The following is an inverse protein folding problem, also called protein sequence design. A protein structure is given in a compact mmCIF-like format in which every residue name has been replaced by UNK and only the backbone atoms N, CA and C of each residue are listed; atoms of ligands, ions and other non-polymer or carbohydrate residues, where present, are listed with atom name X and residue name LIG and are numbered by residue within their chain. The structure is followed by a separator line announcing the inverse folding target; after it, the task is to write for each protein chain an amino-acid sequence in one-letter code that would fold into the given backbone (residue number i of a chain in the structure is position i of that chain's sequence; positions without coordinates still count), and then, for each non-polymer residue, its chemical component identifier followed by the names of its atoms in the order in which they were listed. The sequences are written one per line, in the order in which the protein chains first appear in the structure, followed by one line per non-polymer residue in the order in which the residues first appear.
data_IF_586749530655
#
_entry.id   IF_586749530655
#
_cell.length_a   1.000
_cell.length_b   1.000
_cell.length_c   1.000
_cell.angle_alpha   90.00
_cell.angle_beta   90.00
_cell.angle_gamma   90.00
#
_symmetry.space_group_name_H-M   'P 1'
#
loop_
_entity.id
_entity.type
_entity.pdbx_description
1 polymer ?
#
# COMPACT_ATOMS: atom_id res chain seq x y z
N UNK A 1 -3.96 -11.28 20.18
CA UNK A 1 -3.31 -10.32 18.36
C UNK A 1 -3.41 -12.09 17.93
N UNK A 2 -3.86 -11.30 16.78
CA UNK A 2 -3.76 -12.40 15.74
C UNK A 2 -2.70 -12.12 14.44
N UNK A 3 -2.17 -13.09 13.78
CA UNK A 3 -1.22 -13.00 12.62
C UNK A 3 -2.17 -12.85 11.33
N UNK A 4 -1.83 -11.28 10.62
CA UNK A 4 -2.60 -11.43 9.51
C UNK A 4 -2.80 -12.58 7.98
N UNK A 5 -1.61 -12.82 7.96
CA UNK A 5 -1.15 -13.08 6.68
C UNK A 5 0.52 -13.81 6.84
N UNK A 6 0.58 -14.74 6.28
CA UNK A 6 2.08 -15.39 5.86
C UNK A 6 1.95 -14.98 4.64
N UNK A 7 3.09 -14.66 3.80
CA UNK A 7 3.37 -14.90 2.65
C UNK A 7 4.94 -16.19 2.51
N UNK A 8 4.36 -16.82 1.35
CA UNK A 8 5.85 -17.82 0.79
C UNK A 8 6.77 -16.57 0.42
N UNK A 9 8.09 -17.54 0.37
CA UNK A 9 9.06 -16.75 -0.13
C UNK A 9 9.47 -15.26 0.85
N UNK A 10 10.49 -14.96 0.60
CA UNK A 10 11.58 -13.53 1.06
C UNK A 10 10.80 -12.25 0.72
N UNK A 11 10.13 -11.67 1.43
CA UNK A 11 9.49 -10.08 0.97
C UNK A 11 9.98 -9.58 1.91
N UNK A 12 10.51 -8.18 1.56
CA UNK A 12 10.70 -7.05 2.66
C UNK A 12 9.97 -5.98 2.45
N UNK A 13 9.08 -5.75 3.65
CA UNK A 13 8.37 -4.86 3.50
C UNK A 13 8.00 -3.78 4.48
N UNK A 14 8.24 -2.55 3.96
CA UNK A 14 8.21 -1.01 4.54
C UNK A 14 6.99 -0.71 5.38
N UNK A 15 6.91 0.48 4.35
CA UNK A 15 5.63 0.95 4.69
C UNK A 15 4.37 0.94 4.89
N UNK A 16 3.18 1.47 4.85
CA UNK A 16 1.61 0.62 4.74
C UNK A 16 0.88 2.01 4.98
N UNK A 17 -0.43 1.45 4.59
CA UNK A 17 -1.61 2.46 5.00
C UNK A 17 -2.78 1.39 4.69
N UNK A 18 -4.07 1.97 5.28
CA UNK A 18 -5.21 0.83 4.81
C UNK A 18 -6.22 1.48 4.34
N UNK A 19 -6.90 1.32 3.77
CA UNK A 19 -8.15 1.61 2.80
C UNK A 19 -8.92 1.64 3.30
N UNK A 20 -10.19 2.03 2.65
CA UNK A 20 -12.31 1.87 3.44
C UNK A 20 -11.99 1.13 3.82
N UNK A 21 -11.93 0.04 3.36
CA UNK A 21 -12.38 -1.47 2.87
C UNK A 21 -11.41 -2.68 3.86
N UNK A 22 -10.77 -1.60 5.08
CA UNK A 22 -9.49 -2.80 6.08
C UNK A 22 -8.80 -3.24 5.37
N UNK A 23 -8.41 -3.00 3.79
CA UNK A 23 -7.01 -3.94 3.12
C UNK A 23 -6.15 -3.46 3.92
N UNK A 24 -5.06 -3.86 4.24
CA UNK A 24 -3.55 -3.37 4.52
C UNK A 24 -3.03 -3.31 3.21
N UNK A 25 -2.90 -2.14 2.43
CA UNK A 25 -1.84 -1.60 1.41
C UNK A 25 -0.22 -1.70 2.00
N UNK A 26 0.62 -2.75 1.73
CA UNK A 26 2.14 -2.83 2.23
C UNK A 26 3.62 -2.50 0.66
N UNK A 27 3.86 -1.19 1.15
CA UNK A 27 5.20 -1.41 0.32
C UNK A 27 6.15 -2.05 0.22
N UNK A 28 6.89 -2.97 -0.95
CA UNK A 28 7.25 -4.31 -0.97
C UNK A 28 8.41 -3.58 -1.63
N UNK A 29 9.60 -3.77 -1.04
CA UNK A 29 11.08 -3.50 -1.46
C UNK A 29 11.34 -5.32 -2.29
N UNK A 30 12.33 -4.88 -3.40
CA UNK A 30 12.62 -5.80 -4.19
C UNK A 30 11.99 -6.35 -5.35
N UNK A 31 11.06 -6.70 -4.75
CA UNK A 31 9.47 -7.49 -5.96
C UNK A 31 9.14 -5.91 -6.21
N UNK A 32 9.30 -4.87 -5.81
CA UNK A 32 8.97 -3.31 -6.42
C UNK A 32 7.29 -3.17 -6.69
N UNK A 33 6.74 -2.60 -5.46
CA UNK A 33 5.41 -2.67 -5.69
C UNK A 33 4.33 -2.48 -4.37
N UNK A 34 3.33 -2.61 -4.49
CA UNK A 34 2.53 -2.17 -3.18
C UNK A 34 1.44 -3.79 -3.33
N UNK A 35 2.05 -4.35 -2.15
CA UNK A 35 1.22 -5.83 -1.87
C UNK A 35 -0.10 -5.47 -0.74
N UNK A 36 -0.87 -5.62 -1.20
CA UNK A 36 -2.35 -6.16 -0.42
C UNK A 36 -3.01 -6.74 0.18
N UNK A 37 -2.93 -7.21 1.69
CA UNK A 37 -3.82 -8.05 2.17
C UNK A 37 -5.22 -7.74 2.48
N UNK A 38 -5.61 -8.70 2.47
CA UNK A 38 -7.52 -8.59 2.63
C UNK A 38 -7.53 -8.54 4.38
N UNK A 39 -8.62 -7.84 4.93
CA UNK A 39 -8.66 -7.95 6.66
C UNK A 39 -8.88 -9.23 7.51
N UNK A 40 -9.32 -10.16 6.00
CA UNK A 40 -9.60 -11.52 7.07
C UNK A 40 -8.30 -12.10 6.99
N UNK A 41 -6.96 -11.58 5.93
CA UNK A 41 -5.75 -12.52 5.98
C UNK A 41 -6.06 -13.64 4.25
N UNK A 42 -7.31 -13.82 4.22
CA UNK A 42 -7.51 -15.50 2.72
C UNK A 42 -6.68 -14.58 1.75
N UNK A 43 -6.72 -13.70 0.85
CA UNK A 43 -5.88 -13.09 0.02
C UNK A 43 -5.13 -12.06 -0.18
N UNK A 44 -4.54 -12.11 -1.24
CA UNK A 44 -3.27 -11.18 -1.28
C UNK A 44 -3.27 -10.78 -2.85
N UNK A 45 -2.91 -9.54 -3.03
CA UNK A 45 -3.15 -8.93 -4.19
C UNK A 45 -1.56 -8.28 -4.42
N UNK A 46 -0.61 -8.21 -5.69
CA UNK A 46 0.20 -7.29 -5.87
C UNK A 46 0.10 -6.52 -6.79
N UNK A 47 0.37 -5.17 -6.73
CA UNK A 47 0.41 -4.12 -7.94
C UNK A 47 1.70 -3.63 -7.83
N UNK A 48 2.30 -4.02 -9.34
CA UNK A 48 3.85 -3.77 -9.58
C UNK A 48 3.55 -2.42 -9.53
N UNK A 49 5.16 -1.93 -9.36
CA UNK A 49 5.57 -0.24 -9.48
C UNK A 49 6.86 -0.60 -10.43
N UNK A 50 6.83 0.73 -11.05
CA UNK A 50 8.15 1.38 -11.83
C UNK A 50 9.53 1.14 -11.07
N UNK A 51 9.59 0.53 -10.16
CA UNK A 51 10.80 0.66 -9.02
C UNK A 51 10.91 -0.55 -8.66
N UNK A 52 11.97 -0.84 -8.50
CA UNK A 52 12.39 -2.08 -7.23
C UNK A 52 11.75 -1.89 -5.78
N UNK A 53 12.14 -0.73 -5.51
CA UNK A 53 12.48 0.03 -3.74
C UNK A 53 11.44 0.80 -3.80
N UNK A 54 10.15 0.02 -3.82
CA UNK A 54 8.92 0.87 -3.70
C UNK A 54 8.50 0.99 -1.72
N UNK A 55 8.84 2.26 -1.28
CA UNK A 55 9.25 2.16 -0.15
C UNK A 55 8.01 2.81 1.20
N UNK A 56 7.22 3.58 -0.01
CA UNK A 56 5.66 4.18 1.24
C UNK A 56 4.36 4.32 0.28
N UNK A 57 3.03 4.56 0.77
CA UNK A 57 1.83 4.34 0.15
C UNK A 57 1.03 5.11 1.02
N UNK A 58 0.74 6.12 0.88
CA UNK A 58 -0.59 7.07 1.54
C UNK A 58 -1.69 7.34 0.60
N UNK A 59 -3.06 7.70 1.37
CA UNK A 59 -4.09 7.98 0.38
C UNK A 59 -4.31 9.60 0.36
N UNK A 60 -4.79 10.17 -0.23
CA UNK A 60 -5.38 11.69 -0.68
C UNK A 60 -6.45 11.91 -2.08
N UNK A 61 -6.40 13.04 -2.44
CA UNK A 61 -7.29 13.08 -3.43
C UNK A 61 -8.87 13.63 -2.93
N UNK A 62 -9.40 13.68 -4.47
CA UNK A 62 -10.86 13.79 -3.94
C UNK A 62 -11.26 12.27 -3.28
N UNK A 63 -12.42 12.21 -2.52
CA UNK A 63 -12.58 11.34 -1.92
C UNK A 63 -11.32 10.17 -1.43
N UNK A 64 -10.20 10.43 -1.19
CA UNK A 64 -9.23 9.60 -0.52
C UNK A 64 -8.92 8.58 -1.92
N UNK A 65 -9.35 9.02 -3.16
CA UNK A 65 -9.36 7.70 -4.56
C UNK A 65 -7.81 7.78 -5.25
N UNK A 66 -6.81 8.55 -4.38
CA UNK A 66 -5.44 9.16 -4.87
C UNK A 66 -4.55 8.05 -4.48
N UNK A 67 -3.72 7.13 -4.54
CA UNK A 67 -2.64 6.55 -4.32
C UNK A 67 -1.36 7.21 -4.65
N UNK A 68 -1.17 7.74 -3.33
CA UNK A 68 0.26 8.51 -3.82
C UNK A 68 2.10 7.22 -3.23
N UNK A 69 2.59 7.28 -4.22
CA UNK A 69 3.87 6.05 -3.27
C UNK A 69 4.69 6.43 -3.81
N UNK A 70 6.00 6.18 -3.12
CA UNK A 70 7.58 6.86 -3.27
C UNK A 70 8.52 5.85 -3.79
N UNK A 71 9.03 6.26 -4.82
CA UNK A 71 9.74 5.04 -5.36
C UNK A 71 11.41 5.07 -5.18
N UNK A 72 11.62 5.04 -4.37
CA UNK A 72 13.18 5.16 -4.13
C UNK A 72 14.40 5.24 -4.93
N UNK A 73 14.30 3.91 -5.51
CA UNK A 73 15.64 3.73 -6.32
C UNK A 73 15.54 5.29 -7.32
N UNK A 74 14.43 5.09 -8.33
CA UNK A 74 14.09 6.37 -8.78
C UNK A 74 13.95 7.68 -8.49
N UNK A 75 13.55 7.89 -6.82
CA UNK A 75 14.00 9.44 -6.49
C UNK A 75 12.82 10.04 -6.97
N UNK A 76 11.53 9.07 -7.48
CA UNK A 76 10.04 9.30 -7.75
C UNK A 76 9.24 9.72 -6.94
N UNK A 77 7.98 10.36 -7.05
CA UNK A 77 6.71 10.26 -6.00
C UNK A 77 5.73 9.88 -7.54
N UNK A 78 5.19 8.65 -7.11
CA UNK A 78 3.92 8.28 -7.92
C UNK A 78 2.70 8.59 -7.16
N UNK A 79 1.74 8.72 -8.79
CA UNK A 79 0.59 9.67 -8.41
C UNK A 79 -0.53 8.77 -9.12
N UNK A 80 -1.10 7.81 -8.65
CA UNK A 80 -2.11 7.03 -9.45
C UNK A 80 -3.46 6.83 -8.69
N UNK A 81 -4.55 6.61 -9.65
CA UNK A 81 -6.13 6.05 -9.26
C UNK A 81 -6.04 4.61 -8.50
N UNK A 82 -6.80 4.88 -6.89
CA UNK A 82 -6.62 3.14 -6.52
C UNK A 82 -7.82 2.93 -6.48
N UNK A 83 -8.09 1.50 -6.67
CA UNK A 83 -9.45 0.82 -6.59
C UNK A 83 -10.38 1.05 -5.54
N UNK A 84 -10.02 1.24 -4.39
CA UNK A 84 -10.62 1.23 -2.96
C UNK A 84 -10.09 2.65 -2.65
N UNK A 85 -11.04 3.38 -2.21
CA UNK A 85 -10.82 4.69 -1.29
C UNK A 85 -9.73 4.39 -0.23
N UNK A 86 -8.88 5.76 0.31
CA UNK A 86 -7.78 5.02 1.06
C UNK A 86 -9.30 5.19 3.01
N UNK A 87 -8.35 4.92 3.66
CA UNK A 87 -9.27 5.21 5.35
C UNK A 87 -8.90 6.70 5.62
N UNK A 88 -10.06 6.85 5.87
CA UNK A 88 -10.02 8.33 6.34
C UNK A 88 -9.57 8.51 8.08
N UNK A 89 -7.95 8.97 8.21
CA UNK A 89 -7.31 9.46 9.28
C UNK A 89 -7.80 10.07 10.15
N UNK A 90 -7.31 9.37 11.48
CA UNK A 90 -7.93 10.29 12.69
C UNK A 90 -8.28 12.13 12.82
N UNK A 91 -7.28 12.73 12.20
CA UNK A 91 -7.21 14.20 11.92
C UNK A 91 -7.50 14.58 10.73
N UNK A 92 -7.98 13.70 9.67
CA UNK A 92 -7.99 14.14 8.22
C UNK A 92 -9.50 15.45 8.69
N UNK A 93 -8.70 16.96 7.83
CA UNK A 93 -9.37 17.68 7.98
C UNK A 93 -10.35 18.17 9.33
N UNK A 94 -9.78 17.45 10.50
CA UNK A 94 -10.53 17.92 11.63
C UNK A 94 -9.78 19.87 12.15
#
# INVERSE_FOLDING_TARGET
KRMLALMPDYHLFDSLAVDATGNVCVATIVNGGITIHTPDGESVKHVPMPDRITTNICFGGEGLKTAYVTLSTTGKLAAMEWETPGLALNFLNK
#
